data_IF_952768371114
#
_entry.id   IF_952768371114
#
_cell.length_a   1.000
_cell.length_b   1.000
_cell.length_c   1.000
_cell.angle_alpha   90.00
_cell.angle_beta   90.00
_cell.angle_gamma   90.00
#
_symmetry.space_group_name_H-M   'P 1'
#
loop_
_entity.id
_entity.type
_entity.pdbx_description
1 polymer ?
#
# COMPACT_ATOMS: atom_id res chain seq x y z
N UNK A 1 -0.41 36.84 -20.82
CA UNK A 1 -0.97 36.91 -19.60
C UNK A 1 -1.79 35.56 -20.45
N UNK A 2 -2.13 34.48 -19.95
CA UNK A 2 -3.08 33.41 -19.25
C UNK A 2 -2.80 33.20 -17.57
N UNK A 3 -4.24 33.55 -17.56
CA UNK A 3 -4.71 32.87 -15.93
C UNK A 3 -4.24 32.27 -15.23
N UNK A 4 -3.49 31.78 -14.20
CA UNK A 4 -2.95 30.19 -13.93
C UNK A 4 -4.23 29.97 -13.45
N UNK A 5 -5.18 28.73 -13.52
CA UNK A 5 -6.27 28.15 -12.66
C UNK A 5 -5.62 27.46 -11.48
N UNK A 6 -6.14 28.24 -10.22
CA UNK A 6 -5.39 27.64 -8.68
C UNK A 6 -7.27 26.64 -9.01
N UNK A 7 -6.34 25.28 -9.17
CA UNK A 7 -7.63 24.10 -8.37
C UNK A 7 -7.84 24.43 -6.89
N UNK A 8 -8.88 25.25 -6.68
CA UNK A 8 -9.32 25.40 -5.37
C UNK A 8 -9.62 24.04 -4.61
N UNK A 9 -9.75 23.91 -3.15
CA UNK A 9 -9.82 22.86 -2.76
C UNK A 9 -11.15 24.03 -2.04
N UNK A 10 -12.43 23.35 -2.98
CA UNK A 10 -13.61 23.91 -2.51
C UNK A 10 -13.76 22.74 -1.11
N UNK A 11 -14.02 23.56 -0.21
CA UNK A 11 -14.85 23.47 1.04
C UNK A 11 -16.24 22.62 0.88
N UNK A 12 -16.62 21.08 0.75
CA UNK A 12 -17.54 20.45 0.44
C UNK A 12 -18.07 20.13 1.74
N UNK A 13 -19.13 21.17 2.46
CA UNK A 13 -19.76 21.08 3.49
C UNK A 13 -21.58 20.34 2.90
N UNK A 14 -20.84 19.12 2.22
CA UNK A 14 -22.51 18.50 1.42
C UNK A 14 -21.59 17.13 1.88
N UNK A 15 -22.47 16.45 2.49
CA UNK A 15 -21.77 14.98 3.05
C UNK A 15 -21.46 13.56 1.98
N UNK A 16 -20.35 14.12 1.17
CA UNK A 16 -20.04 13.43 0.08
C UNK A 16 -19.01 12.15 0.68
N UNK A 17 -19.37 10.88 1.00
CA UNK A 17 -19.39 9.70 1.53
C UNK A 17 -17.64 9.74 0.57
N UNK A 18 -16.90 9.20 0.81
CA UNK A 18 -15.59 9.51 0.04
C UNK A 18 -15.68 7.64 -0.96
N UNK A 19 -15.93 8.30 -2.18
CA UNK A 19 -16.12 6.98 -3.04
C UNK A 19 -14.31 6.36 -3.14
N UNK A 20 -14.15 5.33 -3.03
CA UNK A 20 -13.22 4.10 -3.14
C UNK A 20 -13.39 4.12 -4.55
N UNK A 21 -13.11 4.82 -4.80
CA UNK A 21 -13.04 4.59 -7.45
C UNK A 21 -11.80 4.96 -7.45
N UNK A 22 -11.29 4.73 -8.03
CA UNK A 22 -9.97 4.41 -9.55
C UNK A 22 -10.32 4.75 -10.67
N UNK A 23 -11.05 5.45 -10.44
CA UNK A 23 -11.99 7.07 -11.89
C UNK A 23 -11.03 8.09 -11.67
N UNK A 24 -9.96 7.69 -12.60
CA UNK A 24 -9.35 9.47 -13.23
C UNK A 24 -10.35 10.26 -13.83
N UNK A 25 -10.59 11.39 -13.64
CA UNK A 25 -11.41 12.45 -14.69
C UNK A 25 -10.41 12.28 -16.15
N UNK A 26 -8.94 12.00 -15.93
CA UNK A 26 -8.51 12.19 -17.42
C UNK A 26 -8.42 11.23 -17.66
N UNK A 27 -9.63 10.07 -17.95
CA UNK A 27 -9.70 8.41 -18.39
C UNK A 27 -10.91 8.97 -19.74
N UNK A 28 -10.95 8.35 -20.74
CA UNK A 28 -11.71 8.45 -22.08
C UNK A 28 -13.34 8.30 -21.22
N UNK A 29 -14.53 8.93 -21.90
CA UNK A 29 -15.41 8.57 -21.24
C UNK A 29 -15.90 6.78 -21.38
N UNK A 30 -15.78 6.15 -22.50
CA UNK A 30 -15.52 4.84 -22.28
C UNK A 30 -14.76 3.94 -21.43
N UNK A 31 -13.44 4.19 -20.98
CA UNK A 31 -12.56 3.79 -20.05
C UNK A 31 -13.54 4.04 -18.61
N UNK A 32 -14.15 4.96 -18.06
CA UNK A 32 -15.01 5.68 -17.47
C UNK A 32 -15.92 4.21 -17.21
N UNK A 33 -16.71 4.68 -18.37
CA UNK A 33 -17.86 3.51 -18.10
C UNK A 33 -17.23 1.94 -17.80
N UNK A 34 -16.40 1.50 -18.54
CA UNK A 34 -16.08 0.54 -17.90
C UNK A 34 -15.54 0.39 -16.49
N UNK A 35 -14.82 0.90 -16.31
CA UNK A 35 -14.46 0.65 -14.70
C UNK A 35 -15.94 0.86 -14.12
N UNK A 36 -16.95 2.00 -14.14
CA UNK A 36 -17.79 2.07 -13.56
C UNK A 36 -18.88 1.20 -13.24
N UNK A 37 -19.24 0.16 -14.50
CA UNK A 37 -19.55 -0.98 -14.65
C UNK A 37 -18.97 -2.42 -13.83
N UNK A 38 -17.79 -2.63 -14.18
CA UNK A 38 -16.79 -3.48 -13.21
C UNK A 38 -16.80 -2.99 -11.81
N UNK A 39 -16.60 -1.71 -11.48
CA UNK A 39 -16.51 -1.49 -9.77
C UNK A 39 -18.28 -2.06 -9.13
N UNK A 40 -19.34 -1.48 -10.17
CA UNK A 40 -20.40 -1.97 -9.81
C UNK A 40 -21.03 -3.29 -9.14
N UNK A 41 -20.59 -4.14 -10.26
CA UNK A 41 -20.43 -5.69 -10.20
C UNK A 41 -19.39 -6.21 -9.00
N UNK A 42 -18.38 -5.39 -8.91
CA UNK A 42 -17.43 -6.26 -7.84
C UNK A 42 -17.37 -5.99 -6.92
N UNK A 43 -18.46 -4.84 -6.46
CA UNK A 43 -18.39 -4.90 -4.70
C UNK A 43 -18.34 -3.68 -3.87
N UNK A 44 -17.81 -2.99 -4.94
CA UNK A 44 -17.68 -1.18 -4.57
C UNK A 44 -19.00 -0.90 -3.45
N UNK A 45 -20.35 -1.31 -3.33
CA UNK A 45 -21.47 -1.02 -2.70
C UNK A 45 -21.41 -1.82 -0.88
N UNK A 46 -20.54 -2.92 -1.10
CA UNK A 46 -20.61 -3.32 -0.15
C UNK A 46 -19.12 -2.70 1.00
N UNK A 47 -18.45 -2.33 0.32
CA UNK A 47 -17.33 -1.61 0.82
C UNK A 47 -17.69 -0.20 1.50
N UNK A 48 -18.85 0.46 0.43
CA UNK A 48 -19.28 1.82 0.68
C UNK A 48 -20.09 1.57 2.29
N UNK A 49 -20.81 0.51 2.33
CA UNK A 49 -21.76 0.17 3.64
C UNK A 49 -21.56 -0.38 4.44
N UNK A 50 -19.83 -0.88 4.51
CA UNK A 50 -18.93 -0.94 5.44
C UNK A 50 -18.62 0.57 6.41
N UNK A 51 -18.07 1.06 5.46
CA UNK A 51 -17.63 2.74 5.80
C UNK A 51 -18.60 3.70 6.50
N UNK A 52 -19.87 3.45 5.61
CA UNK A 52 -21.30 4.27 5.90
C UNK A 52 -21.71 4.14 7.49
N UNK A 53 -21.94 2.87 7.36
CA UNK A 53 -22.38 1.94 8.68
C UNK A 53 -21.31 2.14 9.56
N UNK A 54 -20.21 2.37 9.80
CA UNK A 54 -19.00 2.84 10.41
C UNK A 54 -19.29 4.49 11.32
N UNK A 55 -19.77 5.36 10.16
CA UNK A 55 -19.74 6.83 10.38
C UNK A 55 -21.13 6.94 10.88
N UNK A 56 -22.38 6.11 10.72
CA UNK A 56 -23.84 6.38 11.34
C UNK A 56 -23.32 5.95 12.70
N UNK A 57 -22.79 5.19 13.23
CA UNK A 57 -22.46 4.42 14.15
C UNK A 57 -21.67 5.24 15.44
N UNK A 58 -21.13 6.48 14.85
CA UNK A 58 -20.04 7.23 15.85
C UNK A 58 -18.49 7.05 15.73
N UNK A 59 -18.13 6.17 14.62
CA UNK A 59 -16.61 5.77 14.00
C UNK A 59 -16.22 7.33 14.29
N UNK A 60 -14.69 6.56 15.14
CA UNK A 60 -13.40 7.75 15.07
C UNK A 60 -12.30 7.57 14.97
N UNK A 61 -11.56 8.16 15.03
CA UNK A 61 -9.95 8.02 14.04
C UNK A 61 -9.35 7.14 14.89
N UNK A 62 -9.28 6.64 16.31
CA UNK A 62 -8.62 5.97 16.80
C UNK A 62 -9.17 4.13 16.60
N UNK A 63 -10.69 3.90 16.54
CA UNK A 63 -11.23 2.64 16.50
C UNK A 63 -11.56 2.11 14.92
N UNK A 64 -11.19 3.65 13.96
CA UNK A 64 -11.23 3.33 12.22
C UNK A 64 -10.31 1.75 12.17
N UNK A 65 -8.90 1.16 12.30
CA UNK A 65 -8.33 0.30 11.95
C UNK A 65 -9.00 -0.84 12.16
N UNK A 66 -9.45 -0.86 13.95
CA UNK A 66 -10.12 -1.98 14.01
C UNK A 66 -11.36 -2.47 13.16
N UNK A 67 -12.20 -1.43 13.68
CA UNK A 67 -13.77 -1.20 12.87
C UNK A 67 -14.00 -2.03 11.43
N UNK A 68 -12.91 -1.43 10.78
CA UNK A 68 -12.87 -1.67 9.40
C UNK A 68 -12.43 -3.41 9.45
N UNK A 69 -11.34 -3.70 9.90
CA UNK A 69 -11.33 -5.11 9.90
C UNK A 69 -12.41 -5.71 10.25
N UNK A 70 -13.02 -5.31 11.84
CA UNK A 70 -14.14 -6.15 12.70
C UNK A 70 -15.48 -6.31 11.26
N UNK A 71 -15.67 -5.20 10.88
CA UNK A 71 -16.68 -5.16 9.82
C UNK A 71 -16.63 -5.99 8.75
N UNK A 72 -15.58 -5.91 8.53
CA UNK A 72 -14.77 -6.72 7.06
C UNK A 72 -14.69 -8.26 7.70
N UNK A 73 -14.80 -8.70 8.68
CA UNK A 73 -14.79 -10.15 9.31
C UNK A 73 -13.25 -10.72 8.77
N UNK A 74 -12.36 -9.56 8.39
CA UNK A 74 -11.14 -10.01 8.37
C UNK A 74 -10.45 -10.73 9.61
N UNK A 75 -10.04 -11.90 9.82
CA UNK A 75 -9.32 -12.57 10.58
C UNK A 75 -7.96 -12.63 10.89
N UNK A 76 -6.90 -11.65 11.10
CA UNK A 76 -5.34 -11.51 11.48
C UNK A 76 -4.79 -12.94 11.82
N UNK A 77 -3.91 -13.90 11.33
CA UNK A 77 -3.64 -14.99 11.70
C UNK A 77 -1.94 -14.65 12.05
N UNK A 78 -1.49 -14.33 12.73
CA UNK A 78 -0.19 -14.30 13.42
C UNK A 78 -0.22 -14.12 14.62
N UNK A 79 1.61 -14.58 14.77
CA UNK A 79 2.10 -14.87 16.50
C UNK A 79 1.92 -13.68 17.04
N UNK A 80 1.14 -13.33 17.99
CA UNK A 80 0.99 -12.04 18.82
C UNK A 80 1.83 -11.53 19.49
N UNK A 81 2.79 -12.42 19.88
CA UNK A 81 4.07 -12.22 20.91
C UNK A 81 4.97 -11.00 19.63
N UNK A 82 5.29 -11.38 18.52
CA UNK A 82 6.01 -10.65 17.46
C UNK A 82 5.05 -8.93 18.15
N UNK A 83 4.18 -8.75 18.52
CA UNK A 83 3.68 -7.31 18.84
C UNK A 83 4.79 -6.76 19.78
N UNK A 84 5.66 -7.81 21.15
CA UNK A 84 6.17 -6.99 22.01
C UNK A 84 7.86 -6.79 21.15
N UNK A 85 8.13 -7.32 20.08
CA UNK A 85 9.67 -6.39 19.46
C UNK A 85 9.34 -5.78 18.82
N UNK A 86 8.13 -4.89 18.33
CA UNK A 86 8.01 -3.79 17.83
C UNK A 86 8.51 -2.53 18.62
N UNK A 87 9.77 -2.29 18.28
CA UNK A 87 9.81 -0.73 19.29
C UNK A 87 9.02 0.52 19.61
N UNK A 88 8.54 0.99 20.76
CA UNK A 88 7.46 1.73 21.08
C UNK A 88 7.69 3.04 20.89
N UNK A 89 8.76 3.48 20.77
CA UNK A 89 10.01 5.03 20.65
C UNK A 89 10.86 5.03 19.67
N UNK A 90 11.14 5.87 19.32
CA UNK A 90 12.43 5.81 17.94
C UNK A 90 12.17 5.52 16.56
N UNK A 91 13.25 5.93 15.68
CA UNK A 91 13.10 5.64 14.54
C UNK A 91 12.61 4.09 14.49
N UNK A 92 11.67 4.02 13.49
CA UNK A 92 11.10 2.22 12.88
C UNK A 92 11.02 2.72 11.68
N UNK A 93 11.51 1.94 10.56
CA UNK A 93 10.75 1.75 9.14
C UNK A 93 10.09 -0.11 9.40
N UNK A 94 8.94 0.62 8.78
CA UNK A 94 8.06 -1.09 8.86
C UNK A 94 8.13 -0.92 7.05
N UNK A 95 8.35 -2.58 6.87
CA UNK A 95 8.60 -3.16 5.43
C UNK A 95 7.80 -4.27 5.07
N UNK A 96 7.04 -4.37 3.97
CA UNK A 96 6.13 -5.55 3.34
C UNK A 96 5.76 -5.71 2.14
N UNK A 97 5.42 -6.83 1.82
CA UNK A 97 5.08 -7.10 0.41
C UNK A 97 3.48 -6.90 0.45
N UNK A 98 3.01 -7.26 -0.89
CA UNK A 98 2.01 -6.13 -1.08
C UNK A 98 1.02 -7.23 -2.25
N UNK A 99 0.34 -8.35 -1.57
CA UNK A 99 -0.34 -9.48 -2.35
C UNK A 99 -1.80 -9.14 -2.46
N UNK A 100 -2.44 -7.72 -1.76
CA UNK A 100 -3.96 -8.03 -2.16
C UNK A 100 -4.21 -6.40 -1.71
N UNK A 101 -3.22 -5.56 -1.78
CA UNK A 101 -3.29 -4.03 -1.92
C UNK A 101 -4.07 -3.55 -1.13
N UNK A 102 -5.42 -2.80 -1.02
CA UNK A 102 -5.76 -2.13 0.42
C UNK A 102 -5.71 -3.14 1.79
N UNK A 103 -5.92 -4.43 1.35
CA UNK A 103 -6.61 -5.66 2.33
C UNK A 103 -4.75 -5.57 3.69
N UNK A 104 -3.71 -5.85 3.10
CA UNK A 104 -2.34 -5.58 3.30
C UNK A 104 -2.31 -4.01 4.37
N UNK A 105 -2.84 -2.90 3.58
CA UNK A 105 -2.89 -1.85 4.29
C UNK A 105 -3.33 -1.35 5.43
N UNK A 106 -4.46 -2.17 5.34
CA UNK A 106 -4.89 -2.03 6.37
C UNK A 106 -4.70 -2.30 7.47
N UNK A 107 -4.53 -4.06 7.64
CA UNK A 107 -4.12 -5.09 8.48
C UNK A 107 -2.94 -4.47 8.96
N UNK A 108 -2.06 -3.94 8.31
CA UNK A 108 -0.64 -3.38 8.57
C UNK A 108 -0.89 -2.10 9.58
N UNK A 109 -1.17 -1.35 8.86
CA UNK A 109 -1.85 0.02 9.46
C UNK A 109 -2.56 -0.37 11.27
N UNK A 110 -3.58 -1.52 11.10
CA UNK A 110 -4.10 -1.62 12.27
C UNK A 110 -3.03 -2.10 12.96
N UNK A 111 -1.98 -3.17 12.93
CA UNK A 111 -1.17 -3.89 13.59
C UNK A 111 -0.33 -2.82 14.28
N UNK A 112 0.28 -1.80 13.38
CA UNK A 112 1.57 -0.68 13.83
C UNK A 112 0.55 0.07 14.85
N UNK A 113 -0.98 0.48 14.57
CA UNK A 113 -1.37 1.22 15.42
C UNK A 113 -1.64 0.95 16.83
N UNK A 114 -1.47 -0.28 17.36
CA UNK A 114 -1.67 -1.10 18.32
C UNK A 114 -0.46 -0.69 19.11
N UNK A 115 0.91 -0.35 18.83
CA UNK A 115 2.19 -0.66 19.07
C UNK A 115 2.64 1.42 18.92
N UNK A 116 2.39 1.85 17.56
CA UNK A 116 2.80 3.34 17.17
C UNK A 116 1.77 3.71 16.70
N UNK A 117 1.22 4.76 17.88
CA UNK A 117 -0.04 5.58 17.20
C UNK A 117 0.60 6.44 16.15
N UNK A 118 1.54 7.05 16.43
CA UNK A 118 2.38 8.01 15.64
C UNK A 118 3.18 7.59 14.36
N UNK A 119 2.47 6.48 13.57
CA UNK A 119 3.17 5.94 12.37
C UNK A 119 2.90 6.64 11.29
N UNK A 120 3.15 6.96 9.96
CA UNK A 120 2.81 7.50 9.04
C UNK A 120 3.39 6.16 7.57
N UNK A 121 2.18 6.64 6.32
CA UNK A 121 2.36 5.35 5.16
C UNK A 121 2.32 5.84 4.11
N UNK A 122 3.48 5.53 3.14
CA UNK A 122 3.68 5.96 2.05
C UNK A 122 1.82 5.31 0.97
N UNK A 123 1.65 5.84 0.90
CA UNK A 123 0.27 5.99 -0.31
C UNK A 123 0.04 6.17 -1.52
N UNK A 124 -0.25 5.09 -2.00
CA UNK A 124 -1.42 6.21 -4.03
C UNK A 124 -2.36 7.33 -3.18
N UNK A 125 -1.94 8.32 -3.52
CA UNK A 125 -2.78 9.83 -3.62
C UNK A 125 -3.89 9.11 -3.54
N UNK A 126 -4.57 8.69 -4.61
CA UNK A 126 -6.32 7.96 -4.57
C UNK A 126 -6.66 7.53 -3.29
N UNK A 127 -6.20 6.58 -2.70
CA UNK A 127 -6.09 6.09 -1.25
C UNK A 127 -6.54 6.57 0.01
N UNK A 128 -6.46 8.15 -0.29
CA UNK A 128 -5.51 9.46 1.02
C UNK A 128 -7.07 9.81 1.45
N UNK A 129 -8.51 9.28 0.95
CA UNK A 129 -9.88 10.19 0.77
C UNK A 129 -10.88 10.38 2.55
N UNK A 130 -10.15 8.99 3.22
CA UNK A 130 -10.84 9.01 4.85
C UNK A 130 -10.64 10.26 5.79
N UNK A 131 -11.38 10.49 5.77
CA UNK A 131 -10.91 11.46 7.00
C UNK A 131 -10.22 11.03 8.13
N UNK A 132 -10.86 9.85 8.50
CA UNK A 132 -10.10 9.21 10.08
C UNK A 132 -8.49 9.16 9.83
N UNK A 133 -8.13 8.78 8.43
CA UNK A 133 -6.71 8.32 8.06
C UNK A 133 -5.80 9.73 7.84
N UNK A 134 -6.48 10.81 8.64
CA UNK A 134 -5.54 12.37 8.21
C UNK A 134 -4.44 12.22 9.36
N UNK A 135 -3.59 12.41 8.72
CA UNK A 135 -2.30 12.86 9.66
C UNK A 135 -1.48 10.94 9.48
N UNK A 136 -1.78 10.29 9.31
CA UNK A 136 -1.35 9.22 9.35
C UNK A 136 -0.68 8.66 7.45
N UNK A 137 -1.33 9.14 6.42
CA UNK A 137 -0.93 8.92 5.21
C UNK A 137 0.10 10.02 4.27
N UNK A 138 1.20 9.23 3.96
CA UNK A 138 1.72 10.63 2.84
C UNK A 138 2.04 10.26 1.87
N UNK A 139 1.13 10.91 1.16
CA UNK A 139 0.34 10.56 -0.27
C UNK A 139 1.24 10.52 -1.84
N UNK A 140 1.81 9.88 -2.30
CA UNK A 140 2.14 9.58 -4.01
C UNK A 140 1.31 9.58 -5.11
N UNK A 141 1.78 10.11 -6.04
CA UNK A 141 0.93 10.46 -7.22
C UNK A 141 2.07 9.92 -8.35
N UNK A 142 1.24 8.72 -8.87
CA UNK A 142 2.56 8.13 -10.14
C UNK A 142 1.74 8.60 -11.53
N UNK A 143 0.59 10.07 -11.53
CA UNK A 143 0.56 10.44 -13.04
C UNK A 143 1.74 11.13 -13.82
N UNK A 144 3.00 11.39 -13.55
CA UNK A 144 3.71 11.89 -14.14
C UNK A 144 4.06 13.09 -14.26
N UNK A 145 3.19 13.73 -13.42
CA UNK A 145 2.77 15.38 -13.65
C UNK A 145 3.42 16.29 -13.10
N UNK A 146 3.83 17.70 -13.23
CA UNK A 146 4.51 18.34 -12.43
C UNK A 146 3.94 18.63 -11.31
N UNK A 147 2.77 18.55 -10.86
CA UNK A 147 1.75 18.73 -9.76
C UNK A 147 2.35 17.27 -8.91
N UNK A 148 2.19 16.17 -9.32
CA UNK A 148 2.18 14.96 -9.04
C UNK A 148 4.11 14.91 -8.77
N UNK A 149 4.91 15.44 -9.42
CA UNK A 149 6.04 15.25 -8.91
C UNK A 149 6.59 15.90 -7.52
N UNK A 150 6.19 16.98 -7.47
CA UNK A 150 6.29 18.11 -6.46
C UNK A 150 5.57 17.79 -4.95
N UNK A 151 4.35 17.06 -5.16
CA UNK A 151 3.27 16.42 -4.17
C UNK A 151 4.77 15.02 -3.74
N UNK A 152 5.50 14.35 -4.43
CA UNK A 152 6.27 12.95 -4.27
C UNK A 152 7.71 13.56 -3.71
N UNK A 153 7.67 14.76 -3.94
CA UNK A 153 9.27 15.53 -3.15
C UNK A 153 8.84 15.32 -2.08
N UNK A 154 7.41 16.54 -1.73
CA UNK A 154 7.29 16.86 -0.17
C UNK A 154 6.83 15.68 0.69
N UNK A 155 6.28 14.46 -0.15
CA UNK A 155 6.08 13.27 0.24
C UNK A 155 6.85 12.20 1.00
N UNK A 156 8.60 12.31 0.61
CA UNK A 156 9.17 11.95 0.45
C UNK A 156 10.05 12.48 1.42
N UNK A 157 10.09 14.02 1.54
CA UNK A 157 10.90 15.07 2.55
C UNK A 157 9.74 14.54 3.92
N UNK A 158 8.38 14.40 4.05
CA UNK A 158 8.32 14.14 5.08
C UNK A 158 8.28 12.95 5.51
N UNK A 159 8.56 11.54 4.97
CA UNK A 159 8.69 10.51 5.26
C UNK A 159 10.18 10.78 5.73
N UNK A 160 11.00 11.35 5.61
CA UNK A 160 12.73 11.75 6.29
C UNK A 160 12.46 12.12 7.50
N UNK A 161 11.30 12.71 7.30
CA UNK A 161 11.53 14.09 8.82
C UNK A 161 10.83 13.14 10.04
N UNK A 162 9.93 12.31 9.24
CA UNK A 162 8.92 11.38 10.23
C UNK A 162 10.08 10.57 10.90
N UNK A 163 11.10 9.67 10.29
CA UNK A 163 12.39 9.20 11.14
C UNK A 163 13.32 9.93 11.72
N UNK A 164 13.33 10.88 11.13
CA UNK A 164 14.60 12.07 12.14
C UNK A 164 14.07 11.91 13.72
N UNK A 165 12.77 12.10 13.53
CA UNK A 165 12.13 12.62 14.53
C UNK A 165 11.71 11.52 15.62
N UNK A 166 12.01 10.19 15.05
CA UNK A 166 11.94 9.00 15.90
C UNK A 166 10.71 8.39 15.56
N UNK A 167 9.31 8.92 14.28
CA UNK A 167 8.33 8.28 14.13
C UNK A 167 8.58 7.09 13.40
N UNK A 168 7.09 6.35 13.64
CA UNK A 168 7.20 5.20 12.66
C UNK A 168 6.83 5.65 11.34
N UNK A 169 7.34 4.80 10.34
CA UNK A 169 7.55 5.02 8.95
C UNK A 169 7.10 3.97 8.33
N UNK A 170 5.83 3.24 7.86
CA UNK A 170 5.16 2.31 6.91
C UNK A 170 5.40 2.21 5.86
N UNK A 171 5.91 1.01 4.53
CA UNK A 171 5.95 1.31 3.06
C UNK A 171 5.76 -0.11 2.87
N UNK A 172 5.36 -0.07 1.39
CA UNK A 172 5.04 -1.43 0.53
C UNK A 172 6.39 -0.95 -0.31
N UNK A 173 7.24 -1.08 -0.09
CA UNK A 173 8.83 -0.39 -1.44
C UNK A 173 8.44 -1.37 -2.38
N UNK A 174 7.78 -2.03 -3.15
CA UNK A 174 7.46 -2.19 -4.57
C UNK A 174 6.62 -1.18 -5.66
N UNK A 175 5.85 -0.57 -4.72
CA UNK A 175 5.19 0.49 -5.06
C UNK A 175 3.33 -0.05 -5.66
N UNK A 176 3.70 -1.45 -6.08
CA UNK A 176 2.14 -1.73 -6.68
C UNK A 176 2.10 -3.24 -5.55
N UNK A 177 0.74 -3.78 -6.16
CA UNK A 177 0.33 -4.98 -5.77
C UNK A 177 0.66 -6.20 -6.89
N UNK A 178 1.60 -7.33 -5.62
CA UNK A 178 2.27 -8.23 -6.23
C UNK A 178 1.44 -9.24 -7.19
N UNK A 179 1.96 -9.35 -8.31
CA UNK A 179 1.78 -9.94 -9.62
C UNK A 179 2.64 -11.57 -10.15
N UNK A 180 1.47 -12.57 -10.52
CA UNK A 180 2.30 -13.21 -11.20
C UNK A 180 3.12 -12.90 -11.94
N UNK A 181 4.46 -13.84 -12.34
CA UNK A 181 5.29 -13.25 -13.50
C UNK A 181 5.06 -13.58 -14.56
N UNK A 182 3.77 -14.95 -14.39
CA UNK A 182 3.30 -15.35 -15.80
C UNK A 182 2.18 -15.12 -16.09
N UNK A 183 2.10 -14.63 -17.58
CA UNK A 183 0.92 -14.22 -18.39
C UNK A 183 -0.73 -15.01 -17.82
N UNK A 184 -0.97 -16.31 -17.33
CA UNK A 184 -1.66 -16.85 -16.77
C UNK A 184 -1.72 -17.02 -15.57
N UNK A 185 -1.48 -16.41 -14.81
CA UNK A 185 -1.20 -16.53 -13.13
C UNK A 185 -0.99 -17.76 -12.44
N UNK A 186 0.00 -18.39 -13.46
CA UNK A 186 -0.26 -19.95 -13.08
C UNK A 186 0.72 -20.06 -11.23
N UNK A 187 1.84 -19.34 -11.43
CA UNK A 187 3.00 -19.27 -10.84
C UNK A 187 2.20 -18.26 -9.80
N UNK A 188 3.01 -18.12 -8.51
CA UNK A 188 2.73 -17.39 -7.64
C UNK A 188 3.03 -16.01 -7.68
N UNK A 189 2.29 -14.79 -7.10
CA UNK A 189 2.56 -13.90 -7.09
C UNK A 189 3.53 -13.29 -6.38
N UNK A 190 4.35 -12.44 -6.68
CA UNK A 190 5.31 -12.00 -6.51
C UNK A 190 5.34 -10.12 -6.24
N UNK A 191 5.93 -9.62 -5.40
CA UNK A 191 6.38 -8.52 -5.73
C UNK A 191 7.53 -7.90 -7.01
N UNK A 192 6.79 -6.87 -7.90
CA UNK A 192 8.13 -6.10 -8.70
C UNK A 192 9.39 -5.89 -7.77
N UNK A 193 10.22 -5.51 -8.42
CA UNK A 193 11.54 -5.05 -7.64
C UNK A 193 11.18 -3.70 -6.91
N UNK A 194 11.91 -3.77 -5.25
CA UNK A 194 11.88 -3.48 -4.44
C UNK A 194 12.40 -1.82 -5.04
N UNK A 195 11.43 -0.56 -4.55
CA UNK A 195 12.76 0.40 -5.15
C UNK A 195 13.33 1.25 -4.00
N UNK A 196 14.48 1.64 -5.04
CA UNK A 196 15.41 2.55 -4.25
C UNK A 196 15.23 3.43 -2.69
N UNK A 197 14.25 3.84 -3.45
CA UNK A 197 13.84 4.64 -1.48
C UNK A 197 13.29 4.36 -0.89
N UNK A 198 13.14 2.79 -0.65
CA UNK A 198 13.28 2.66 0.66
C UNK A 198 14.27 2.05 1.46
N UNK A 199 15.60 1.55 0.70
CA UNK A 199 17.02 1.68 0.71
C UNK A 199 17.61 3.08 1.14
N UNK A 200 17.16 4.20 0.82
CA UNK A 200 17.52 5.66 0.95
C UNK A 200 16.84 6.09 2.54
N UNK A 201 15.54 5.77 2.49
CA UNK A 201 15.00 6.27 3.57
C UNK A 201 15.51 5.23 4.94
N UNK A 202 16.35 4.41 5.03
CA UNK A 202 16.92 3.66 6.09
C UNK A 202 18.00 4.21 5.97
N UNK A 203 18.70 4.36 4.82
CA UNK A 203 20.52 5.02 5.45
C UNK A 203 20.04 6.14 5.57
N UNK A 204 19.32 7.33 5.65
CA UNK A 204 19.15 8.29 6.18
C UNK A 204 18.42 9.08 7.41
N UNK A 205 17.30 7.77 7.57
CA UNK A 205 16.99 7.82 9.24
C UNK A 205 17.48 6.48 9.52
N UNK A 206 19.02 6.06 9.52
CA UNK A 206 19.40 5.29 10.50
C UNK A 206 18.85 4.22 11.64
N UNK A 207 17.79 4.01 10.96
CA UNK A 207 16.34 3.57 11.48
C UNK A 207 16.42 2.07 11.42
N UNK A 208 16.12 1.07 12.08
CA UNK A 208 15.61 -0.43 12.51
C UNK A 208 15.01 -0.48 11.35
N UNK A 209 14.60 -1.78 10.57
CA UNK A 209 13.65 -2.24 9.86
C UNK A 209 13.02 -3.39 10.35
N UNK A 210 11.65 -3.14 10.60
CA UNK A 210 10.92 -4.77 10.93
C UNK A 210 10.34 -5.03 9.47
N UNK A 211 10.58 -6.48 9.03
CA UNK A 211 9.77 -6.67 7.75
C UNK A 211 8.82 -7.63 8.43
N UNK A 212 7.64 -7.28 7.27
CA UNK A 212 5.94 -8.24 7.46
C UNK A 212 6.42 -8.40 6.12
N UNK A 213 5.79 -9.91 6.29
CA UNK A 213 5.31 -10.91 4.95
C UNK A 213 3.86 -11.08 5.46
N UNK A 214 3.26 -10.81 4.30
CA UNK A 214 1.92 -11.51 3.97
C UNK A 214 1.83 -12.86 3.02
N UNK A 215 0.71 -13.65 4.00
CA UNK A 215 1.07 -15.17 2.68
C UNK A 215 -0.23 -14.49 1.47
N UNK A 216 -0.31 -15.62 0.99
CA UNK A 216 -1.05 -15.78 -0.84
C UNK A 216 -1.31 -14.28 -1.81
N UNK A 217 -2.30 -14.62 -2.56
CA UNK A 217 -2.66 -12.94 -3.43
C UNK A 217 -3.99 -13.20 -3.53
N UNK A 218 -4.29 -12.15 -4.77
CA UNK A 218 -5.09 -12.20 -5.29
C UNK A 218 -5.77 -12.95 -6.43
N UNK A 219 -7.07 -12.97 -6.97
CA UNK A 219 -7.82 -14.19 -7.43
C UNK A 219 -6.76 -14.63 -8.96
N UNK A 220 -6.86 -15.27 -9.61
CA UNK A 220 -6.07 -15.70 -10.76
C UNK A 220 -6.63 -14.60 -12.43
N UNK A 221 -8.27 -14.59 -11.39
CA UNK A 221 -8.26 -13.36 -12.72
C UNK A 221 -7.48 -12.15 -12.78
N UNK A 222 -7.52 -11.47 -11.50
CA UNK A 222 -6.65 -10.44 -11.18
C UNK A 222 -5.12 -10.33 -11.69
N UNK A 223 -4.53 -11.89 -11.65
CA UNK A 223 -3.12 -11.82 -12.18
C UNK A 223 -3.60 -12.00 -13.67
N UNK A 224 -4.01 -12.16 -14.26
CA UNK A 224 -3.92 -12.59 -15.57
C UNK A 224 -4.47 -10.87 -16.18
N UNK A 225 -5.39 -10.23 -15.93
CA UNK A 225 -5.82 -9.20 -15.98
C UNK A 225 -4.56 -7.91 -15.96
N UNK A 226 -3.91 -7.86 -14.62
CA UNK A 226 -2.72 -7.34 -14.46
C UNK A 226 -2.05 -7.27 -15.70
N UNK A 227 -1.31 -8.24 -16.77
CA UNK A 227 -0.41 -8.42 -17.90
C UNK A 227 -1.10 -7.67 -19.62
N UNK A 228 -2.32 -7.22 -18.78
CA UNK A 228 -2.78 -6.75 -20.08
C UNK A 228 -3.36 -5.40 -19.80
N UNK A 229 -4.09 -4.88 -18.87
CA UNK A 229 -5.20 -3.78 -18.76
C UNK A 229 -5.00 -3.15 -17.36
N UNK A 230 -4.04 -2.41 -16.99
CA UNK A 230 -4.02 -1.40 -15.54
C UNK A 230 -5.66 -0.92 -15.15
N UNK A 231 -6.28 -0.60 -16.15
CA UNK A 231 -7.49 -0.16 -15.97
C UNK A 231 -8.36 -1.16 -15.25
N UNK A 232 -8.54 -1.92 -16.08
CA UNK A 232 -9.11 -3.39 -15.93
C UNK A 232 -8.51 -4.00 -14.23
N UNK A 233 -7.56 -3.80 -14.16
CA UNK A 233 -6.74 -4.26 -12.74
C UNK A 233 -7.38 -3.30 -11.72
N UNK A 234 -6.97 -2.43 -11.97
CA UNK A 234 -7.67 -1.33 -10.72
C UNK A 234 -8.98 -1.43 -10.41
N UNK A 235 -10.05 -1.62 -11.73
CA UNK A 235 -11.84 -1.91 -11.66
C UNK A 235 -11.53 -3.18 -10.69
N UNK A 236 -10.74 -4.24 -10.90
CA UNK A 236 -11.10 -5.16 -10.07
C UNK A 236 -10.38 -5.07 -8.69
N UNK A 237 -9.98 -4.11 -8.33
CA UNK A 237 -9.30 -4.45 -6.97
C UNK A 237 -10.58 -4.43 -5.28
N UNK A 238 -12.00 -3.41 -5.71
CA UNK A 238 -12.67 -3.44 -4.87
C UNK A 238 -13.46 -5.56 -5.02
N UNK A 239 -13.52 -6.06 -6.02
CA UNK A 239 -13.79 -7.15 -5.77
C UNK A 239 -12.79 -8.27 -5.46
N UNK A 240 -11.61 -8.34 -5.16
CA UNK A 240 -10.22 -8.20 -4.73
C UNK A 240 -10.89 -8.16 -3.30
N UNK A 241 -10.80 -7.09 -2.64
CA UNK A 241 -11.30 -6.62 -1.40
C UNK A 241 -12.50 -7.16 -0.94
N UNK A 242 -13.41 -7.49 -1.76
CA UNK A 242 -14.79 -8.31 -0.85
C UNK A 242 -14.18 -9.86 -0.90
N UNK A 243 -13.44 -10.01 -1.59
CA UNK A 243 -13.53 -11.79 -1.26
C UNK A 243 -12.82 -12.24 -0.52
N UNK A 244 -11.88 -10.91 0.80
CA UNK A 244 -10.79 -11.48 1.47
C UNK A 244 -11.62 -10.96 3.30
N UNK A 245 -13.37 -10.58 2.65
CA UNK A 245 -14.64 -10.76 3.91
C UNK A 245 -14.47 -11.55 4.51
N UNK A 246 -14.53 -12.24 5.44
CA UNK A 246 -14.72 -13.66 6.23
C UNK A 246 -13.92 -14.08 5.68
N UNK A 247 -12.64 -13.80 5.71
CA UNK A 247 -11.40 -14.79 5.68
C UNK A 247 -10.26 -14.44 6.50
N UNK A 248 -9.08 -15.41 6.81
CA UNK A 248 -7.99 -15.24 7.53
C UNK A 248 -7.42 -14.84 6.60
N UNK A 249 -6.19 -13.85 6.93
CA UNK A 249 -5.26 -13.42 6.26
C UNK A 249 -3.80 -13.58 7.50
N UNK A 250 -3.40 -14.69 6.79
CA UNK A 250 -1.71 -15.00 7.39
C UNK A 250 -0.53 -14.03 7.39
N UNK A 251 -0.32 -13.56 7.98
CA UNK A 251 1.02 -12.37 8.09
C UNK A 251 2.25 -12.86 9.16
N UNK A 252 3.23 -13.14 8.77
CA UNK A 252 4.36 -13.14 9.84
C UNK A 252 5.13 -11.79 9.93
N UNK A 253 5.55 -11.82 11.28
CA UNK A 253 6.28 -10.41 11.57
C UNK A 253 7.92 -11.31 11.97
N UNK A 254 8.75 -10.24 10.82
CA UNK A 254 10.15 -10.85 11.62
C UNK A 254 10.72 -10.18 12.45
N UNK A 255 12.18 -10.55 12.58
CA UNK A 255 12.47 -9.52 13.72
C UNK A 255 12.82 -8.36 13.09
N UNK A 256 13.44 -7.64 14.33
CA UNK A 256 13.77 -6.55 14.17
C UNK A 256 15.61 -6.45 13.33
N UNK A 257 15.24 -6.14 12.63
CA UNK A 257 16.86 -5.44 11.65
C UNK A 257 17.43 -4.64 12.11
N UNK A 258 18.63 -4.59 12.72
CA UNK A 258 19.06 -3.22 13.65
C UNK A 258 19.68 -2.09 12.14
N UNK A 259 19.71 -0.83 12.15
CA UNK A 259 20.54 -0.24 11.55
C UNK A 259 21.93 -0.90 10.90
N UNK A 260 23.16 -0.98 11.98
CA UNK A 260 24.38 -1.81 11.87
C UNK A 260 24.17 -2.91 11.09
N UNK A 261 23.32 -3.43 11.01
CA UNK A 261 23.22 -4.97 10.04
C UNK A 261 23.00 -4.61 8.90
N UNK A 262 22.65 -3.44 8.31
CA UNK A 262 22.03 -2.57 7.29
C UNK A 262 23.28 -1.40 6.61
N UNK A 263 24.08 -1.21 7.54
CA UNK A 263 24.98 0.35 7.31
C UNK A 263 26.53 -0.43 6.20
N UNK A 264 26.73 -1.19 6.35
CA UNK A 264 27.57 -1.89 5.31
C UNK A 264 27.19 -1.92 3.82
N UNK A 265 25.72 -1.58 3.18
CA UNK A 265 25.53 -1.59 1.94
C UNK A 265 24.96 -0.48 1.78
N UNK A 266 26.07 0.32 1.14
CA UNK A 266 25.73 1.73 0.57
C UNK A 266 25.01 2.07 -0.24
N UNK A 267 24.91 0.95 -1.66
CA UNK A 267 24.29 1.23 -2.85
C UNK A 267 22.67 0.92 -2.03
N UNK A 268 21.83 1.87 -2.62
CA UNK A 268 20.21 2.10 -2.20
C UNK A 268 19.32 0.83 -2.78
N UNK A 269 19.57 0.28 -4.09
CA UNK A 269 19.24 -0.79 -4.71
C UNK A 269 19.30 -2.22 -4.01
N UNK A 270 20.44 -2.04 -4.00
CA UNK A 270 21.41 -3.64 -2.74
C UNK A 270 20.42 -3.15 -1.90
N UNK A 271 20.54 -2.42 -0.88
CA UNK A 271 19.18 -2.12 0.58
C UNK A 271 18.25 -2.63 -0.01
N UNK A 272 17.22 -1.78 -0.84
CA UNK A 272 16.42 -2.22 -0.85
C UNK A 272 15.66 -4.09 -1.71
N UNK A 273 16.90 -4.52 -2.10
CA UNK A 273 16.87 -5.50 -2.53
C UNK A 273 17.27 -6.64 -1.72
N UNK A 274 18.33 -6.50 -0.26
CA UNK A 274 18.38 -7.04 1.16
C UNK A 274 17.02 -7.29 2.06
N UNK A 275 16.62 -5.85 2.03
CA UNK A 275 14.93 -5.78 2.85
C UNK A 275 13.88 -6.47 1.86
N UNK A 276 14.20 -6.70 0.55
CA UNK A 276 13.17 -7.77 0.33
C UNK A 276 13.05 -8.99 0.71
N UNK A 277 14.52 -9.75 0.14
CA UNK A 277 14.64 -10.71 0.49
C UNK A 277 14.66 -10.97 1.97
N UNK A 278 15.07 -10.23 3.06
CA UNK A 278 14.62 -10.58 4.66
C UNK A 278 13.15 -10.82 4.75
N UNK A 279 12.47 -10.14 3.92
CA UNK A 279 10.80 -10.07 4.06
C UNK A 279 10.10 -11.14 3.65
N UNK A 280 10.28 -12.20 2.25
CA UNK A 280 9.87 -12.82 1.77
C UNK A 280 10.78 -14.16 2.36
N UNK A 281 11.83 -14.02 3.22
CA UNK A 281 12.76 -15.44 3.81
C UNK A 281 11.67 -15.61 4.70
N UNK A 282 10.76 -14.60 5.11
CA UNK A 282 9.40 -15.23 6.75
C UNK A 282 8.56 -15.79 5.77
N UNK A 283 8.02 -15.95 4.84
CA UNK A 283 7.30 -16.74 3.73
C UNK A 283 8.03 -17.59 3.47
N UNK A 284 9.52 -18.57 3.81
CA UNK A 284 10.05 -19.62 3.01
C UNK A 284 10.48 -19.44 1.50
N UNK A 285 10.38 -18.16 1.30
CA UNK A 285 10.33 -17.50 -0.71
C UNK A 285 12.11 -17.23 -0.78
N UNK A 286 12.61 -18.00 -1.27
CA UNK A 286 13.92 -17.48 -1.68
C UNK A 286 13.79 -16.28 -3.06
N UNK A 287 14.08 -14.97 -2.73
CA UNK A 287 14.53 -14.24 -3.79
C UNK A 287 16.01 -13.73 -4.33
N UNK A 288 16.69 -14.66 -4.26
CA UNK A 288 18.22 -14.56 -5.32
C UNK A 288 18.14 -15.54 -5.47
N UNK A 289 16.71 -16.42 -6.18
CA UNK A 289 16.36 -17.46 -6.93
C UNK A 289 16.49 -16.52 -8.50
N UNK A 290 17.26 -17.16 -9.49
CA UNK A 290 16.56 -16.33 -11.02
C UNK A 290 15.35 -16.32 -11.17
N UNK A 291 14.32 -14.89 -11.38
CA UNK A 291 12.83 -14.97 -12.03
C UNK A 291 11.74 -15.48 -10.53
N UNK A 292 12.80 -15.58 -9.88
CA UNK A 292 11.53 -15.01 -8.83
C UNK A 292 11.26 -13.89 -8.12
N UNK A 293 11.79 -12.81 -8.79
CA UNK A 293 11.61 -11.34 -8.44
C UNK A 293 11.69 -10.93 -10.18
N UNK A 294 10.52 -10.64 -10.36
CA UNK A 294 10.33 -9.91 -12.07
C UNK A 294 10.03 -8.59 -12.17
N UNK A 295 10.52 -8.24 -13.15
CA UNK A 295 10.04 -6.60 -13.56
C UNK A 295 8.64 -6.29 -13.81
N UNK A 296 7.87 -5.80 -13.32
CA UNK A 296 6.25 -5.13 -13.72
C UNK A 296 5.77 -5.68 -15.13
N UNK A 297 4.89 -6.63 -15.11
CA UNK A 297 4.21 -6.54 -16.65
C UNK A 297 3.93 -5.12 -17.05
N UNK A 298 4.11 -4.99 -18.74
CA UNK A 298 4.16 -3.98 -19.29
C UNK A 298 3.21 -2.82 -19.22
N UNK A 299 2.26 -3.35 -18.87
CA UNK A 299 0.71 -2.71 -18.67
C UNK A 299 0.72 -2.15 -17.18
N UNK A 300 1.46 -2.56 -16.01
CA UNK A 300 1.47 -1.94 -15.12
C UNK A 300 3.02 -1.14 -14.96
N UNK A 301 4.26 -0.96 -15.82
CA UNK A 301 4.95 -0.29 -15.59
C UNK A 301 4.52 1.04 -16.28
N UNK A 302 4.67 2.21 -15.40
CA UNK A 302 4.52 3.83 -16.27
C UNK A 302 5.44 3.87 -17.25
N UNK A 303 4.94 4.17 -18.49
CA UNK A 303 5.49 4.48 -19.45
C UNK A 303 5.20 5.87 -19.86
N UNK A 304 6.45 6.44 -19.14
CA UNK A 304 6.63 8.63 -19.57
C UNK A 304 5.77 8.70 -20.18
N UNK A 305 4.41 9.46 -20.31
CA UNK A 305 3.69 10.13 -22.08
C UNK A 305 5.06 10.73 -22.60
N UNK A 306 4.99 10.50 -23.84
CA UNK A 306 5.99 10.88 -24.82
C UNK A 306 5.08 12.31 -25.30
#
# INVERSE_FOLDING_TARGET
MPVAQTASLTDSSSGDEPAISYIDPAMSATRRAVVRAVERVTGQRKLKAVYSAFRAEGGTKESFWSEMLRRSQIELDFDRTALDRIPRTGPLMVVANHPYGLVDGFALCWLIHQVRPDFKLLINSVLSQAPETAGHFLALDFSGTRAAQQLNIRSRAAARAQLEAGGCLVVFPAGAISTAPDRWGRRPAMDGPWQPIAGQLVQRGRCPVLPVHFEGQNSRLFQIVSHYSVTLRLALIAGEIRRRFGTRLGMTIGELIPFEDLAGISDRTALARELCRRTYALGGIDTTVPGTIVPWPEAIQDKPKR
#
